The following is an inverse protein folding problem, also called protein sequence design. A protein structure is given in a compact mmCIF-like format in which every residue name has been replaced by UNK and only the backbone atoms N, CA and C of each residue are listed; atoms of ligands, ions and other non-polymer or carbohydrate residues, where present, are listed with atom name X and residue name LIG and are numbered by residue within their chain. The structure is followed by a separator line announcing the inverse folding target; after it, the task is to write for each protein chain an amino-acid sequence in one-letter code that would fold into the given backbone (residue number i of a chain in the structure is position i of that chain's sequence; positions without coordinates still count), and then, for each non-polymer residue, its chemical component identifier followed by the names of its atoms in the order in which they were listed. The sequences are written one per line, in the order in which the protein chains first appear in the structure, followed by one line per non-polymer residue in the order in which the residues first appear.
data_IF_619517245572
#
_entry.id   IF_619517245572
#
_cell.length_a   1.000
_cell.length_b   1.000
_cell.length_c   1.000
_cell.angle_alpha   90.00
_cell.angle_beta   90.00
_cell.angle_gamma   90.00
#
_symmetry.space_group_name_H-M   'P 1'
#
loop_
_entity.id
_entity.type
_entity.pdbx_description
1 polymer ?
#
# COMPACT_ATOMS: atom_id res chain seq x y z
N UNK A 1 19.34 0.91 -18.36
CA UNK A 1 18.25 0.89 -18.35
C UNK A 1 17.42 1.10 -19.82
N UNK A 2 16.41 0.07 -19.95
CA UNK A 2 15.11 0.16 -21.53
C UNK A 2 13.63 -0.80 -20.43
N UNK A 3 13.08 0.63 -20.64
CA UNK A 3 11.87 0.21 -20.23
C UNK A 3 11.00 -1.11 -20.72
N UNK A 4 10.59 -2.21 -19.89
CA UNK A 4 9.89 -3.27 -19.93
C UNK A 4 8.67 -2.87 -20.20
N UNK A 5 7.81 -4.28 -20.18
CA UNK A 5 6.49 -4.42 -20.60
C UNK A 5 6.00 -4.66 -18.86
N UNK A 6 5.08 -3.94 -17.88
CA UNK A 6 4.32 -3.91 -16.98
C UNK A 6 4.32 -5.28 -16.30
N UNK A 7 4.68 -5.90 -15.46
CA UNK A 7 4.50 -7.04 -14.48
C UNK A 7 3.16 -7.02 -13.75
N UNK A 8 2.23 -8.21 -13.50
CA UNK A 8 1.46 -8.14 -12.58
C UNK A 8 2.03 -7.76 -11.26
N UNK A 9 1.13 -6.98 -10.37
CA UNK A 9 1.90 -7.43 -9.08
C UNK A 9 0.84 -8.51 -7.76
N UNK A 10 1.51 -9.65 -7.44
CA UNK A 10 0.76 -10.68 -7.22
C UNK A 10 0.09 -9.97 -5.69
N UNK A 11 0.93 -9.39 -4.95
CA UNK A 11 0.59 -8.90 -3.98
C UNK A 11 -0.81 -7.57 -3.74
N UNK A 12 -0.46 -6.69 -4.63
CA UNK A 12 -2.10 -6.02 -5.10
C UNK A 12 -2.84 -6.67 -5.44
N UNK A 13 -2.83 -7.99 -6.14
CA UNK A 13 -3.88 -8.88 -6.48
C UNK A 13 -4.34 -9.50 -5.44
N UNK A 14 -3.89 -9.72 -4.87
CA UNK A 14 -4.03 -10.14 -3.34
C UNK A 14 -4.83 -9.51 -2.27
N UNK A 15 -4.24 -8.10 -2.37
CA UNK A 15 -5.18 -7.33 -1.66
C UNK A 15 -6.27 -6.67 -1.91
N UNK A 16 -6.28 -6.73 -3.20
CA UNK A 16 -7.80 -6.21 -3.99
C UNK A 16 -8.87 -6.90 -3.86
N UNK A 17 -8.87 -8.47 -3.46
CA UNK A 17 -9.63 -9.53 -3.41
C UNK A 17 -10.22 -8.71 -2.37
N UNK A 18 -9.54 -8.80 -0.74
CA UNK A 18 -10.61 -8.21 0.36
C UNK A 18 -11.52 -7.62 -0.06
N UNK A 19 -11.80 -6.35 -0.70
CA UNK A 19 -13.25 -5.87 -0.77
C UNK A 19 -13.79 -6.87 -2.22
N UNK A 20 -14.81 -7.37 -1.75
CA UNK A 20 -16.07 -7.78 -3.27
C UNK A 20 -16.39 -6.71 -3.79
N UNK A 21 -16.63 -6.69 -5.09
CA UNK A 21 -17.26 -5.89 -6.06
C UNK A 21 -18.65 -5.54 -5.06
N UNK A 22 -18.72 -4.20 -5.96
CA UNK A 22 -19.61 -3.68 -4.65
C UNK A 22 -20.94 -2.50 -5.78
N UNK A 23 -22.29 -2.68 -5.79
CA UNK A 23 -23.22 -2.17 -7.01
C UNK A 23 -22.53 -0.14 -6.51
N UNK A 24 -22.93 -0.06 -5.31
CA UNK A 24 -22.71 1.35 -4.77
C UNK A 24 -21.00 2.00 -5.26
N UNK A 25 -21.03 3.41 -5.95
CA UNK A 25 -20.05 3.71 -6.64
C UNK A 25 -19.34 4.41 -5.39
N UNK A 26 -19.65 5.06 -4.18
CA UNK A 26 -19.36 5.51 -3.20
C UNK A 26 -18.25 4.47 -2.43
N UNK A 27 -18.93 3.55 -2.06
CA UNK A 27 -18.25 2.30 -1.76
C UNK A 27 -17.20 1.71 -2.43
N UNK A 28 -17.30 1.56 -3.73
CA UNK A 28 -15.93 1.27 -4.49
C UNK A 28 -15.09 2.20 -4.54
N UNK A 29 -15.64 3.36 -4.38
CA UNK A 29 -14.36 4.47 -4.19
C UNK A 29 -13.62 4.29 -2.77
N UNK A 30 -14.21 4.07 -1.95
CA UNK A 30 -13.79 4.06 -0.25
C UNK A 30 -12.68 3.03 -0.37
N UNK A 31 -13.51 2.06 -0.54
CA UNK A 31 -12.62 0.64 -0.89
C UNK A 31 -11.04 1.04 -2.08
N UNK A 32 -11.28 1.53 -2.97
CA UNK A 32 -10.03 1.92 -3.68
C UNK A 32 -8.80 3.11 -2.68
N UNK A 33 -9.69 3.72 -2.25
CA UNK A 33 -8.51 4.64 -1.27
C UNK A 33 -8.23 3.99 -0.14
N UNK A 34 -8.78 3.06 0.48
CA UNK A 34 -8.21 1.95 1.88
C UNK A 34 -6.90 1.41 0.58
N UNK A 35 -7.17 0.27 -0.18
CA UNK A 35 -6.26 -0.40 -0.94
C UNK A 35 -5.45 0.14 -1.38
N UNK A 36 -5.46 2.01 -1.60
CA UNK A 36 -4.01 2.29 -2.11
C UNK A 36 -3.21 3.21 -1.02
N UNK A 37 -3.97 3.54 0.29
CA UNK A 37 -3.20 3.86 1.25
C UNK A 37 -2.20 2.30 1.72
N UNK A 38 -2.79 1.37 1.69
CA UNK A 38 -1.98 0.15 2.34
C UNK A 38 -1.15 -0.15 1.46
N UNK A 39 -1.26 0.50 0.05
CA UNK A 39 -0.26 -0.20 -0.57
C UNK A 39 1.17 0.80 -0.10
N UNK A 40 0.37 2.02 -0.38
CA UNK A 40 1.21 2.96 0.14
C UNK A 40 2.12 3.27 1.62
N UNK A 41 1.37 2.86 2.38
CA UNK A 41 2.17 2.68 3.88
C UNK A 41 3.10 0.72 3.97
N UNK A 42 2.50 -0.04 2.63
CA UNK A 42 3.88 -1.07 2.39
C UNK A 42 4.91 -0.58 1.91
N UNK A 43 4.89 0.29 0.67
CA UNK A 43 6.06 1.11 0.12
C UNK A 43 6.96 1.67 1.46
N UNK A 44 6.14 2.69 2.16
CA UNK A 44 6.70 3.48 3.00
C UNK A 44 8.11 2.75 3.85
N UNK A 45 6.70 1.63 4.40
CA UNK A 45 8.19 0.54 5.12
C UNK A 45 9.21 0.21 4.64
N UNK A 46 9.41 -0.52 3.29
CA UNK A 46 10.05 -1.03 3.48
C UNK A 46 11.36 0.32 2.14
N UNK A 47 10.87 1.06 1.75
CA UNK A 47 11.87 2.55 1.54
C UNK A 47 12.58 2.42 2.67
N UNK A 48 12.10 2.51 3.99
CA UNK A 48 12.96 3.11 5.20
C UNK A 48 13.87 1.89 5.08
N UNK A 49 13.47 0.17 5.33
CA UNK A 49 14.48 -0.79 5.51
C UNK A 49 15.71 -0.52 4.31
N UNK A 50 14.91 -0.11 3.12
CA UNK A 50 16.39 0.00 2.20
C UNK A 50 17.02 1.30 2.52
N UNK A 51 16.56 2.21 2.08
CA UNK A 51 17.32 3.47 3.27
C UNK A 51 18.56 3.47 4.53
N UNK A 52 18.35 2.57 4.80
CA UNK A 52 19.00 2.25 6.56
C UNK A 52 19.63 0.89 6.12
N UNK A 53 19.74 0.46 4.85
CA UNK A 53 20.48 -1.08 4.69
C UNK A 53 21.62 -0.59 3.48
N UNK A 54 21.47 0.54 2.84
CA UNK A 54 22.23 -0.06 1.10
C UNK A 54 23.34 0.95 1.87
N UNK A 55 24.47 0.52 1.23
CA UNK A 55 26.16 1.40 1.65
C UNK A 55 26.21 2.59 0.69
N UNK A 56 25.38 2.54 -0.57
CA UNK A 56 25.16 3.85 -1.14
C UNK A 56 24.42 5.23 -0.63
N UNK A 57 25.54 5.88 -0.01
CA UNK A 57 24.92 7.05 0.36
C UNK A 57 23.51 8.17 -0.45
N UNK A 58 24.30 8.34 -1.70
CA UNK A 58 23.19 8.87 -2.68
C UNK A 58 22.19 7.88 -2.68
N UNK A 59 21.68 6.51 -2.78
CA UNK A 59 20.58 5.56 -2.91
C UNK A 59 20.07 5.66 -2.01
N UNK A 60 20.67 5.82 -0.17
CA UNK A 60 20.32 5.86 0.81
C UNK A 60 19.13 7.52 1.07
N UNK A 61 19.56 8.23 0.45
CA UNK A 61 19.42 9.37 0.83
C UNK A 61 18.29 9.50 -0.51
N UNK A 62 18.23 8.75 -1.52
CA UNK A 62 17.17 8.88 -2.55
C UNK A 62 15.62 7.97 -1.58
N UNK A 63 16.30 6.59 -1.48
CA UNK A 63 14.88 5.97 -0.52
C UNK A 63 14.22 6.78 0.32
N UNK A 64 15.06 7.48 0.96
CA UNK A 64 14.28 8.12 2.47
C UNK A 64 13.59 9.15 1.91
N UNK A 65 13.86 10.21 1.03
CA UNK A 65 12.98 10.75 0.32
C UNK A 65 11.60 10.02 0.14
N UNK A 66 11.64 8.85 -0.97
CA UNK A 66 10.69 8.30 -1.46
C UNK A 66 9.64 8.10 -0.11
N UNK A 67 10.46 7.37 1.15
CA UNK A 67 9.53 6.74 2.12
C UNK A 67 8.57 7.91 2.73
N UNK A 68 8.91 9.40 3.15
CA UNK A 68 8.40 10.81 3.16
C UNK A 68 7.53 10.99 2.10
N UNK A 69 7.72 10.50 0.87
CA UNK A 69 6.39 10.89 -0.28
C UNK A 69 5.03 9.82 -0.13
N UNK A 70 5.66 8.67 0.24
CA UNK A 70 4.66 7.86 0.57
C UNK A 70 4.08 7.85 1.70
N UNK A 71 4.84 8.25 2.84
CA UNK A 71 3.91 8.48 4.19
C UNK A 71 3.00 9.60 3.98
N UNK A 72 3.20 10.98 3.14
CA UNK A 72 2.30 11.29 2.82
C UNK A 72 0.77 11.03 2.08
N UNK A 73 1.41 9.90 0.82
CA UNK A 73 0.19 9.72 0.24
C UNK A 73 -0.88 8.86 1.01
N UNK A 74 -0.17 7.71 1.63
CA UNK A 74 -1.31 6.99 2.56
C UNK A 74 -2.18 7.55 3.42
N UNK A 75 -1.55 9.09 4.10
CA UNK A 75 -2.26 9.59 5.09
C UNK A 75 -3.24 10.40 4.13
N UNK A 76 -2.65 10.96 2.99
CA UNK A 76 -4.26 11.29 2.17
C UNK A 76 -4.79 10.54 1.68
N UNK A 77 -4.55 9.53 0.94
CA UNK A 77 -5.44 8.29 0.85
C UNK A 77 -6.73 8.03 1.68
N UNK A 78 -6.01 7.74 3.07
CA UNK A 78 -7.35 7.15 4.25
C UNK A 78 -7.87 8.43 5.04
N UNK A 79 -7.24 9.72 4.54
CA UNK A 79 -8.19 10.79 5.13
C UNK A 79 -9.63 11.24 4.35
N UNK A 80 -8.99 10.60 3.07
CA UNK A 80 -10.09 10.70 1.99
C UNK A 80 -11.55 9.76 1.73
N UNK A 81 -10.90 8.37 2.12
CA UNK A 81 -11.40 7.44 2.61
C UNK A 81 -12.51 7.69 3.87
N UNK A 82 -11.95 8.72 4.76
CA UNK A 82 -12.75 9.27 6.03
C UNK A 82 -13.90 10.10 5.53
N UNK A 83 -13.06 11.06 4.77
CA UNK A 83 -14.17 11.89 4.16
C UNK A 83 -15.47 11.62 3.47
N UNK A 84 -15.00 10.62 2.72
CA UNK A 84 -16.50 9.90 1.45
C UNK A 84 -17.12 8.41 2.11
N UNK A 85 -16.49 8.08 3.25
CA UNK A 85 -17.16 7.31 4.06
C UNK A 85 -17.60 7.69 4.98
N UNK A 86 -18.38 6.63 5.67
CA UNK A 86 -18.85 6.25 7.07
C UNK A 86 -17.46 6.24 8.13
N UNK A 87 -17.13 7.29 8.83
CA UNK A 87 -15.96 7.15 9.39
C UNK A 87 -15.63 6.07 10.78
N UNK A 88 -16.96 5.36 11.31
CA UNK A 88 -16.42 4.27 12.00
C UNK A 88 -16.67 3.25 11.01
N UNK A 89 -16.92 2.88 9.96
CA UNK A 89 -17.21 1.39 8.83
C UNK A 89 -15.35 1.71 8.51
N UNK A 90 -15.51 3.02 7.83
CA UNK A 90 -13.97 3.41 7.42
C UNK A 90 -12.74 2.78 8.00
N UNK A 91 -12.73 3.23 9.76
CA UNK A 91 -11.87 2.78 10.16
C UNK A 91 -11.87 1.29 10.80
N UNK A 92 -12.94 0.43 10.50
CA UNK A 92 -13.14 -0.85 11.25
C UNK A 92 -12.96 -1.75 9.61
N UNK A 93 -13.15 -1.15 8.38
CA UNK A 93 -12.38 -1.62 7.58
C UNK A 93 -11.15 -1.51 7.35
N UNK A 94 -10.63 -0.52 7.65
CA UNK A 94 -9.23 -0.18 7.68
C UNK A 94 -8.95 -1.34 8.23
N UNK A 95 -8.88 -1.32 9.88
CA UNK A 95 -8.22 -2.75 10.59
C UNK A 95 -8.15 -4.00 10.20
N UNK A 96 -9.72 -4.15 9.36
CA UNK A 96 -9.71 -5.79 9.29
C UNK A 96 -8.74 -5.96 7.53
N UNK A 97 -8.42 -4.74 7.40
CA UNK A 97 -8.03 -4.70 5.64
C UNK A 97 -6.25 -5.06 6.35
N UNK A 98 -5.63 -4.71 7.74
CA UNK A 98 -4.23 -4.62 7.54
C UNK A 98 -3.97 -5.81 8.23
N UNK A 99 -5.28 -6.37 9.35
CA UNK A 99 -5.17 -8.00 9.64
C UNK A 99 -5.03 -8.58 8.53
N UNK A 100 -5.70 -9.12 7.36
CA UNK A 100 -5.77 -9.36 6.17
C UNK A 100 -4.41 -8.97 5.49
N UNK A 101 -3.73 -8.23 5.30
CA UNK A 101 -2.11 -7.97 4.80
C UNK A 101 -1.44 -8.66 5.67
N UNK A 102 -1.57 -8.65 6.83
CA UNK A 102 -0.59 -8.98 7.80
C UNK A 102 -0.28 -11.33 7.19
N UNK A 103 -1.47 -11.44 7.20
CA UNK A 103 -1.33 -13.09 6.76
C UNK A 103 -1.04 -13.11 4.99
N UNK A 104 -1.56 -11.86 4.38
CA UNK A 104 -0.97 -12.22 3.38
C UNK A 104 0.23 -12.06 3.00
N UNK A 105 0.94 -11.21 3.37
CA UNK A 105 2.85 -10.88 3.36
C UNK A 105 2.96 -12.12 4.30
N UNK A 106 2.83 -12.49 5.12
CA UNK A 106 3.21 -14.13 5.56
C UNK A 106 3.21 -15.19 4.85
N UNK A 107 2.07 -15.03 3.67
CA UNK A 107 2.14 -16.27 2.51
C UNK A 107 3.63 -15.50 1.24
N UNK A 108 4.21 -14.60 1.18
CA UNK A 108 5.11 -14.21 0.25
C UNK A 108 6.14 -14.19 0.73
N UNK A 109 6.91 -15.32 0.03
CA UNK A 109 8.16 -15.79 0.85
C UNK A 109 9.49 -15.56 -0.13
N UNK A 110 8.69 -14.64 -1.47
CA UNK A 110 10.05 -14.13 -2.33
C UNK A 110 10.05 -12.71 -2.22
N UNK A 111 11.71 -12.65 -1.43
CA UNK A 111 12.32 -11.16 -1.47
C UNK A 111 12.56 -9.94 -2.51
N UNK A 112 12.33 -10.30 -3.95
CA UNK A 112 12.51 -9.54 -5.07
C UNK A 112 11.69 -8.60 -5.45
N UNK A 113 10.95 -8.36 -5.27
CA UNK A 113 9.37 -7.26 -5.27
C UNK A 113 9.56 -6.32 -4.00
N UNK A 114 9.19 -4.78 -4.88
CA UNK A 114 8.45 -3.85 -3.26
C UNK A 114 7.64 -4.13 -2.78
N UNK A 115 6.59 -5.33 -3.52
CA UNK A 115 5.48 -5.84 -2.56
C UNK A 115 5.63 -7.15 -2.17
N UNK A 116 6.39 -8.06 -2.39
CA UNK A 116 6.62 -9.30 -2.53
C UNK A 116 7.38 -9.65 -4.07
#
# INVERSE_FOLDING_TARGET
MTLGRERKDEYVAAITKFFAPHGDRMKRLVHRLLIAALIEARSCERFRVLSESVQDAELATFYSRLMASEANHYTMFLKFARQYGDRAEVDRLWKELLAYEATVVATFTNPQYVHG
#
